data_IF_216132200351
#
_entry.id   IF_216132200351
#
_cell.length_a   1.000
_cell.length_b   1.000
_cell.length_c   1.000
_cell.angle_alpha   90.00
_cell.angle_beta   90.00
_cell.angle_gamma   90.00
#
_symmetry.space_group_name_H-M   'P 1'
#
loop_
_entity.id
_entity.type
_entity.pdbx_description
1 polymer ?
#
# COMPACT_ATOMS: atom_id res chain seq x y z
N UNK A 1 24.70 1.14 -12.22
CA UNK A 1 23.18 1.16 -11.76
C UNK A 1 22.53 3.16 -11.81
N UNK A 2 23.33 3.55 -11.41
CA UNK A 2 23.73 5.03 -10.70
C UNK A 2 23.87 5.63 -11.97
N UNK A 3 24.54 6.07 -13.19
CA UNK A 3 24.95 6.13 -14.22
C UNK A 3 23.29 6.06 -15.24
N UNK A 4 22.88 4.98 -15.23
CA UNK A 4 21.40 4.93 -16.07
C UNK A 4 20.57 5.67 -15.62
N UNK A 5 20.29 5.55 -13.97
CA UNK A 5 19.05 6.42 -13.81
C UNK A 5 18.97 7.36 -13.62
N UNK A 6 20.37 8.10 -13.66
CA UNK A 6 20.79 9.85 -13.80
C UNK A 6 20.85 10.12 -15.61
N UNK A 7 21.05 9.11 -16.07
CA UNK A 7 20.68 8.89 -17.64
C UNK A 7 19.30 8.84 -18.44
N UNK A 8 18.41 7.87 -17.97
CA UNK A 8 16.99 7.88 -17.84
C UNK A 8 16.50 8.98 -17.38
N UNK A 9 16.77 10.09 -15.63
CA UNK A 9 16.23 10.63 -15.84
C UNK A 9 16.59 11.86 -16.47
N UNK A 10 17.39 12.13 -17.19
CA UNK A 10 17.83 13.39 -17.73
C UNK A 10 17.22 13.19 -19.19
N UNK A 11 16.80 11.74 -19.68
CA UNK A 11 15.97 11.90 -20.63
C UNK A 11 14.50 11.80 -20.78
N UNK A 12 14.10 12.13 -19.94
CA UNK A 12 12.53 11.31 -19.50
C UNK A 12 12.33 13.75 -19.16
N UNK A 13 13.35 14.01 -18.44
CA UNK A 13 13.06 15.40 -18.16
C UNK A 13 13.43 16.14 -19.83
N UNK A 14 13.69 15.73 -20.96
CA UNK A 14 14.51 16.22 -21.85
C UNK A 14 13.24 16.50 -22.78
N UNK A 15 12.77 18.04 -23.05
CA UNK A 15 11.47 18.67 -23.35
C UNK A 15 10.82 19.06 -21.92
N UNK A 16 10.96 18.62 -21.31
CA UNK A 16 10.08 19.47 -20.40
C UNK A 16 9.06 20.77 -20.47
N UNK A 17 8.09 21.14 -20.81
CA UNK A 17 7.21 22.38 -21.35
C UNK A 17 6.51 22.85 -20.07
N UNK A 18 6.18 24.23 -19.81
CA UNK A 18 4.85 24.57 -19.13
C UNK A 18 3.21 23.66 -19.16
N UNK A 19 3.01 23.49 -19.94
CA UNK A 19 1.85 22.65 -20.66
C UNK A 19 2.28 21.24 -19.96
N UNK A 20 3.35 20.42 -19.93
CA UNK A 20 3.80 19.06 -19.11
C UNK A 20 3.94 19.58 -17.82
N UNK A 21 4.10 20.02 -17.55
CA UNK A 21 3.85 20.53 -15.76
C UNK A 21 2.57 20.78 -15.44
N UNK A 22 1.66 21.24 -16.58
CA UNK A 22 0.26 21.50 -15.75
C UNK A 22 -0.68 20.40 -15.99
N UNK A 23 -0.04 19.39 -16.76
CA UNK A 23 -1.02 18.53 -17.13
C UNK A 23 -0.21 17.28 -15.49
N UNK A 24 0.95 17.38 -15.26
CA UNK A 24 1.64 16.51 -14.25
C UNK A 24 1.01 17.09 -12.60
N UNK A 25 0.83 18.33 -12.81
CA UNK A 25 0.17 18.77 -11.60
C UNK A 25 -1.27 18.30 -11.43
N UNK A 26 -2.31 18.31 -12.54
CA UNK A 26 -3.36 17.62 -12.12
C UNK A 26 -3.75 16.27 -12.57
N UNK A 27 -2.75 15.52 -13.02
CA UNK A 27 -2.55 14.08 -12.20
C UNK A 27 -2.39 14.50 -11.15
N UNK A 28 -1.47 14.80 -10.75
CA UNK A 28 -0.92 14.68 -9.09
C UNK A 28 -1.77 15.11 -8.25
N UNK A 29 -2.43 15.87 -8.41
CA UNK A 29 -3.90 16.31 -7.45
C UNK A 29 -4.71 15.35 -7.79
N UNK A 30 -5.53 15.04 -8.17
CA UNK A 30 -6.43 13.56 -8.70
C UNK A 30 -6.02 12.79 -7.92
N UNK A 31 -4.58 12.11 -8.32
CA UNK A 31 -4.10 11.08 -7.32
C UNK A 31 -4.30 10.89 -5.86
N UNK A 32 -3.85 12.30 -5.32
CA UNK A 32 -3.62 12.89 -4.28
C UNK A 32 -5.19 12.84 -3.12
N UNK A 33 -5.76 13.35 -3.96
CA UNK A 33 -7.51 13.23 -4.28
C UNK A 33 -8.01 11.48 -3.63
N UNK A 34 -7.49 10.83 -4.11
CA UNK A 34 -7.92 9.29 -4.16
C UNK A 34 -7.03 9.12 -2.66
N UNK A 35 -5.94 9.57 -2.89
CA UNK A 35 -4.46 8.90 -2.27
C UNK A 35 -4.49 9.25 -0.25
N UNK A 36 -5.27 10.13 -0.16
CA UNK A 36 -5.17 11.02 1.12
C UNK A 36 -6.15 9.86 2.10
N UNK A 37 -7.14 9.73 1.23
CA UNK A 37 -8.42 9.14 2.31
C UNK A 37 -7.50 7.57 2.79
N UNK A 38 -7.26 7.14 1.33
CA UNK A 38 -6.66 5.63 1.42
C UNK A 38 -5.67 5.63 2.82
N UNK A 39 -4.54 6.86 2.64
CA UNK A 39 -3.85 6.99 3.78
C UNK A 39 -4.26 6.88 5.13
N UNK A 40 -5.26 7.29 5.52
CA UNK A 40 -5.81 7.78 7.02
C UNK A 40 -6.34 6.26 7.15
N UNK A 41 -7.36 6.11 6.19
CA UNK A 41 -8.06 4.55 6.68
C UNK A 41 -6.86 3.14 6.69
N UNK A 42 -5.56 3.45 5.84
CA UNK A 42 -4.80 1.74 6.12
C UNK A 42 -4.40 2.58 7.45
N UNK A 43 -4.01 4.14 7.48
CA UNK A 43 -3.25 4.25 9.24
C UNK A 43 -4.31 3.82 10.25
N UNK A 44 -5.17 3.93 10.23
CA UNK A 44 -5.94 3.64 11.51
C UNK A 44 -6.31 1.53 11.36
N UNK A 45 -6.93 1.16 10.08
CA UNK A 45 -6.46 0.24 9.76
C UNK A 45 -5.35 -1.29 9.81
N UNK A 46 -4.12 -0.43 10.06
CA UNK A 46 -3.05 -1.29 10.15
C UNK A 46 -2.81 -1.18 11.98
N UNK A 47 -3.41 -0.37 13.05
CA UNK A 47 -3.31 0.13 14.43
C UNK A 47 -2.65 1.26 14.32
N UNK A 48 -2.04 2.04 13.62
CA UNK A 48 -1.27 3.52 13.90
C UNK A 48 -2.67 4.45 13.98
N UNK A 49 -2.13 5.73 14.19
CA UNK A 49 -3.14 6.53 14.32
C UNK A 49 -3.34 7.11 12.65
N UNK A 50 -4.37 7.63 12.29
CA UNK A 50 -4.95 8.22 11.14
C UNK A 50 -3.69 9.46 10.60
N UNK A 51 -3.43 10.39 11.55
CA UNK A 51 -2.53 11.20 10.98
C UNK A 51 -0.85 10.36 11.04
N UNK A 52 -0.29 9.70 11.55
CA UNK A 52 0.73 8.62 11.28
C UNK A 52 0.59 8.28 9.74
N UNK A 53 -0.17 7.70 9.08
CA UNK A 53 -0.79 6.86 7.83
C UNK A 53 -0.40 8.38 6.86
N UNK A 54 -1.07 9.24 7.35
CA UNK A 54 -0.76 10.39 6.45
C UNK A 54 0.35 10.78 5.84
N UNK A 55 1.16 11.23 7.13
CA UNK A 55 2.54 11.55 7.12
C UNK A 55 3.68 10.74 6.50
N UNK A 56 3.24 9.48 6.50
CA UNK A 56 3.52 8.55 6.27
C UNK A 56 3.68 8.04 4.68
N UNK A 57 2.29 8.46 4.02
CA UNK A 57 1.85 8.65 2.77
C UNK A 57 2.85 9.85 2.37
N UNK A 58 3.17 10.89 2.41
CA UNK A 58 3.39 11.66 2.18
C UNK A 58 5.27 11.58 2.11
N UNK A 59 5.64 11.60 3.07
CA UNK A 59 6.61 11.25 3.06
C UNK A 59 7.41 9.82 2.10
N UNK A 60 7.21 8.85 2.32
CA UNK A 60 7.02 7.97 1.19
C UNK A 60 6.66 8.29 -0.51
N UNK A 61 6.02 8.71 -0.48
CA UNK A 61 5.47 9.34 -1.64
C UNK A 61 6.35 10.20 -2.35
N UNK A 62 7.05 11.54 -1.77
CA UNK A 62 7.91 12.06 -2.16
C UNK A 62 9.59 11.34 -1.95
N UNK A 63 9.98 10.24 -0.80
CA UNK A 63 11.33 9.36 -1.14
C UNK A 63 10.91 8.71 -2.10
N UNK A 64 10.04 7.84 -2.57
CA UNK A 64 9.91 6.82 -3.62
C UNK A 64 10.07 7.13 -4.89
N UNK A 65 9.15 8.59 -4.84
CA UNK A 65 9.04 8.99 -6.52
C UNK A 65 10.44 9.93 -6.72
N UNK A 66 11.33 9.83 -5.97
CA UNK A 66 12.50 10.91 -6.14
C UNK A 66 13.54 9.45 -6.65
N UNK A 67 13.11 8.65 -5.93
CA UNK A 67 14.59 7.39 -5.76
C UNK A 67 14.08 6.06 -6.55
N UNK A 68 12.36 6.13 -6.99
CA UNK A 68 11.92 5.32 -7.87
C UNK A 68 12.67 5.05 -9.53
N UNK A 69 13.00 3.96 -10.07
CA UNK A 69 13.39 4.42 -11.42
C UNK A 69 12.42 3.76 -12.14
N UNK A 70 10.93 3.77 -11.65
CA UNK A 70 9.78 3.65 -12.50
C UNK A 70 9.16 4.64 -12.94
N UNK A 71 8.72 5.27 -14.26
CA UNK A 71 7.92 5.92 -14.73
C UNK A 71 6.67 5.76 -14.30
N UNK A 72 5.71 6.39 -14.07
CA UNK A 72 4.44 6.74 -13.33
C UNK A 72 3.73 5.37 -12.41
N UNK A 73 4.88 5.04 -11.57
CA UNK A 73 4.65 4.65 -10.22
C UNK A 73 4.15 5.58 -9.13
N UNK A 74 3.28 5.19 -8.39
CA UNK A 74 2.96 5.71 -7.07
C UNK A 74 3.22 4.41 -6.29
N UNK A 75 3.56 4.40 -5.15
CA UNK A 75 3.77 3.60 -3.92
C UNK A 75 2.53 4.06 -2.86
N UNK A 76 2.05 3.22 -2.40
CA UNK A 76 1.22 3.51 -1.82
C UNK A 76 0.52 2.18 -0.47
N UNK A 77 -0.39 2.40 0.60
CA UNK A 77 -0.24 0.99 1.05
C UNK A 77 -1.60 0.47 0.41
N UNK A 78 -1.29 -1.02 0.63
CA UNK A 78 -1.90 -2.07 0.17
C UNK A 78 -2.65 -2.72 1.22
N UNK A 79 -4.22 -3.01 0.65
CA UNK A 79 -5.16 -4.25 1.97
C UNK A 79 -4.70 -4.84 2.56
N UNK A 80 -3.68 -5.92 1.63
CA UNK A 80 -3.44 -7.25 2.49
C UNK A 80 -1.87 -7.00 3.27
N UNK A 81 -1.43 -5.87 3.12
CA UNK A 81 -0.68 -5.75 4.28
C UNK A 81 -1.06 -5.11 5.61
N UNK A 82 -2.21 -4.02 5.43
CA UNK A 82 -2.96 -3.31 6.79
C UNK A 82 -3.59 -4.47 7.76
N UNK A 83 -3.72 -5.90 6.71
CA UNK A 83 -4.30 -6.86 7.65
C UNK A 83 -2.90 -7.34 8.51
N UNK A 84 -1.94 -8.04 7.76
CA UNK A 84 -0.72 -8.56 8.54
C UNK A 84 -0.47 -7.24 9.58
N UNK A 85 -0.55 -5.91 9.27
CA UNK A 85 0.10 -5.39 9.97
C UNK A 85 -0.99 -4.83 11.46
N UNK A 86 -1.96 -5.36 11.23
CA UNK A 86 -2.88 -4.78 12.45
C UNK A 86 -2.82 -6.31 13.10
N UNK A 87 -2.55 -7.37 13.00
CA UNK A 87 -2.27 -8.40 13.86
C UNK A 87 -0.98 -8.16 14.38
N UNK A 88 0.14 -7.76 13.80
CA UNK A 88 1.68 -7.45 14.04
C UNK A 88 1.30 -6.29 15.52
N UNK A 89 0.90 -5.54 15.17
CA UNK A 89 -0.07 -4.35 16.07
C UNK A 89 -0.88 -4.69 17.04
N UNK A 90 -1.44 -5.54 17.19
CA UNK A 90 -2.00 -6.11 18.09
C UNK A 90 -1.36 -6.67 19.09
N UNK A 91 -0.12 -7.90 18.92
CA UNK A 91 0.99 -8.04 19.44
C UNK A 91 1.46 -7.62 19.90
N UNK A 92 2.69 -6.94 19.66
CA UNK A 92 3.60 -6.21 19.51
C UNK A 92 3.21 -4.63 19.51
N UNK A 93 2.16 -3.71 19.35
CA UNK A 93 2.36 -2.77 19.87
C UNK A 93 2.46 -1.81 18.07
N UNK A 94 2.59 -1.01 17.93
CA UNK A 94 2.93 0.09 17.19
C UNK A 94 4.95 0.09 17.05
N UNK A 95 5.60 -0.24 17.99
CA UNK A 95 6.44 -0.66 17.84
C UNK A 95 7.25 -1.86 16.99
N UNK A 96 6.31 -2.66 17.20
CA UNK A 96 5.99 -4.34 16.63
C UNK A 96 5.93 -3.64 15.12
N UNK A 97 5.00 -2.84 14.66
CA UNK A 97 5.49 -2.48 13.06
C UNK A 97 6.40 -1.72 12.98
N UNK A 98 6.90 -0.90 13.57
CA UNK A 98 7.85 -0.33 13.10
C UNK A 98 9.35 -1.39 13.19
N UNK A 99 9.48 -2.12 13.83
CA UNK A 99 10.40 -3.02 13.61
C UNK A 99 10.59 -3.83 12.89
N UNK A 100 9.60 -4.18 12.43
CA UNK A 100 8.74 -5.13 11.22
C UNK A 100 9.10 -4.41 9.84
N UNK A 101 8.79 -2.98 10.22
CA UNK A 101 8.84 -2.43 8.68
C UNK A 101 10.52 -1.99 7.82
N UNK A 102 10.85 -2.07 9.39
CA UNK A 102 12.67 -1.44 9.15
C UNK A 102 13.10 -3.37 8.81
N UNK A 103 12.94 -4.09 9.28
CA UNK A 103 13.63 -5.29 9.05
C UNK A 103 12.96 -5.93 7.58
N UNK A 104 12.23 -5.66 7.00
CA UNK A 104 11.46 -5.63 5.40
C UNK A 104 12.16 -4.95 4.79
N UNK A 105 12.22 -3.70 5.54
CA UNK A 105 13.09 -2.53 4.25
C UNK A 105 14.33 -2.72 3.71
N UNK A 106 15.28 -3.27 5.05
CA UNK A 106 16.70 -4.16 5.17
C UNK A 106 16.45 -5.25 4.09
N UNK A 107 15.36 -6.37 4.24
CA UNK A 107 15.52 -7.36 3.38
C UNK A 107 15.20 -7.04 2.01
N UNK A 108 14.46 -6.06 1.62
CA UNK A 108 14.27 -5.34 0.51
C UNK A 108 16.04 -5.00 -0.26
N UNK A 109 16.44 -4.35 1.09
CA UNK A 109 17.93 -4.42 0.13
C UNK A 109 18.69 -5.00 0.08
N UNK A 110 18.50 -6.17 0.65
CA UNK A 110 19.57 -7.64 0.25
C UNK A 110 19.09 -8.27 -0.98
N UNK A 111 17.92 -8.39 -1.07
CA UNK A 111 17.03 -8.29 -2.53
C UNK A 111 17.81 -7.50 -3.80
N UNK A 112 17.26 -6.52 -3.20
CA UNK A 112 17.91 -5.91 -4.62
C UNK A 112 19.48 -5.81 -5.37
N UNK A 113 20.27 -5.94 -3.90
CA UNK A 113 21.60 -6.32 -4.37
C UNK A 113 21.56 -7.39 -4.44
N UNK A 114 21.13 -8.55 -4.15
CA UNK A 114 21.18 -9.97 -5.05
C UNK A 114 20.24 -10.19 -6.44
N UNK A 115 19.40 -8.89 -7.05
CA UNK A 115 19.06 -8.37 -8.38
C UNK A 115 18.10 -10.01 -8.34
N UNK A 116 17.25 -10.27 -6.93
CA UNK A 116 16.06 -10.92 -7.12
C UNK A 116 14.95 -10.29 -7.96
N UNK A 117 15.20 -9.08 -8.36
CA UNK A 117 13.76 -8.47 -9.24
C UNK A 117 13.76 -9.41 -10.31
N UNK A 118 14.91 -9.56 -10.87
CA UNK A 118 14.87 -10.76 -12.40
C UNK A 118 13.85 -11.84 -12.08
N UNK A 119 13.90 -12.55 -11.52
CA UNK A 119 12.97 -13.64 -10.88
C UNK A 119 11.74 -13.47 -11.25
N UNK A 120 11.16 -12.11 -10.96
CA UNK A 120 10.12 -11.57 -11.20
C UNK A 120 9.21 -11.74 -12.05
N UNK A 121 10.25 -11.55 -13.29
CA UNK A 121 10.04 -11.48 -14.41
C UNK A 121 9.83 -13.00 -15.67
N UNK A 122 10.13 -14.11 -14.75
CA UNK A 122 9.96 -15.35 -15.16
C UNK A 122 8.73 -15.56 -14.12
N UNK A 123 7.69 -14.95 -13.77
CA UNK A 123 6.31 -14.87 -12.91
C UNK A 123 5.25 -15.67 -14.57
N UNK A 124 4.77 -16.30 -14.63
CA UNK A 124 3.60 -16.28 -15.72
C UNK A 124 2.80 -14.89 -14.94
N UNK A 125 2.04 -14.47 -16.58
CA UNK A 125 0.95 -13.69 -16.05
C UNK A 125 -0.63 -14.13 -15.49
N UNK A 126 -0.87 -15.59 -15.21
CA UNK A 126 -2.29 -15.71 -14.79
C UNK A 126 -1.62 -15.62 -13.56
N UNK A 127 -0.41 -15.72 -12.76
CA UNK A 127 0.23 -15.93 -11.50
C UNK A 127 -0.60 -14.73 -11.14
N UNK A 128 -0.27 -13.62 -11.58
CA UNK A 128 0.19 -12.16 -11.21
C UNK A 128 -1.29 -11.87 -11.27
N UNK A 129 -2.21 -12.44 -12.29
CA UNK A 129 -3.69 -11.87 -12.34
C UNK A 129 -4.57 -12.84 -11.05
N UNK A 130 -3.94 -13.99 -11.09
CA UNK A 130 -4.90 -14.35 -9.89
C UNK A 130 -4.54 -13.79 -8.09
N UNK A 131 -3.05 -13.49 -7.91
CA UNK A 131 -2.76 -12.86 -7.29
C UNK A 131 -3.24 -11.48 -7.36
N UNK A 132 -3.41 -10.14 -7.97
CA UNK A 132 -4.33 -9.49 -7.86
C UNK A 132 -5.41 -9.63 -7.48
N UNK A 133 -6.66 -10.49 -8.00
CA UNK A 133 -8.12 -10.94 -8.12
C UNK A 133 -7.98 -11.41 -6.74
N UNK A 134 -7.40 -12.17 -6.09
CA UNK A 134 -7.55 -12.75 -4.68
C UNK A 134 -7.33 -11.44 -3.49
N UNK A 135 -6.50 -10.15 -3.63
CA UNK A 135 -5.88 -9.38 -3.31
C UNK A 135 -7.61 -8.44 -3.28
N UNK A 136 -8.03 -8.25 -4.41
CA UNK A 136 -9.13 -7.80 -4.43
C UNK A 136 -10.27 -7.68 -3.70
N UNK A 137 -10.89 -9.81 -3.91
CA UNK A 137 -11.58 -10.05 -3.09
C UNK A 137 -11.44 -10.10 -1.95
N UNK A 138 -10.15 -10.12 -1.08
CA UNK A 138 -9.89 -9.36 0.55
C UNK A 138 -10.42 -8.18 0.44
N UNK A 139 -10.13 -7.55 0.07
CA UNK A 139 -10.21 -6.03 0.01
C UNK A 139 -11.88 -6.03 0.11
N UNK A 140 -12.23 -6.13 -1.13
CA UNK A 140 -14.19 -6.27 -1.49
C UNK A 140 -14.53 -6.73 0.35
N UNK A 141 -14.40 -8.22 0.47
CA UNK A 141 -14.75 -8.69 2.14
C UNK A 141 -15.02 -7.91 3.12
N UNK A 142 -13.29 -6.90 3.19
CA UNK A 142 -13.15 -6.63 4.26
C UNK A 142 -13.76 -5.14 4.25
N UNK A 143 -14.27 -4.86 3.19
CA UNK A 143 -14.81 -2.98 3.23
C UNK A 143 -16.90 -3.61 3.62
N UNK A 144 -17.14 -5.01 3.64
CA UNK A 144 -18.22 -5.00 3.97
C UNK A 144 -19.21 -4.29 5.66
N UNK A 145 -18.02 -4.84 6.61
CA UNK A 145 -18.35 -4.14 7.94
C UNK A 145 -17.97 -3.19 7.95
N UNK A 146 -17.55 -2.49 7.02
CA UNK A 146 -17.72 -0.56 6.88
C UNK A 146 -18.65 -0.41 6.67
N UNK A 147 -19.27 -1.04 5.06
CA UNK A 147 -20.57 -0.67 4.36
C UNK A 147 -21.93 -0.82 5.36
N UNK A 148 -21.99 -1.98 6.46
CA UNK A 148 -22.76 -2.02 6.97
C UNK A 148 -23.02 -1.64 8.40
N UNK A 149 -21.54 -0.71 9.01
CA UNK A 149 -21.74 0.04 10.37
C UNK A 149 -21.24 -1.33 11.43
N UNK A 150 -20.72 -2.64 10.83
CA UNK A 150 -21.19 -3.55 11.81
C UNK A 150 -19.15 -3.62 12.49
N UNK A 151 -18.89 -3.99 13.39
CA UNK A 151 -17.76 -4.75 14.11
C UNK A 151 -17.84 -6.32 14.07
N UNK A 152 -17.34 -7.04 12.96
CA UNK A 152 -17.10 -8.50 12.90
C UNK A 152 -15.55 -8.66 14.37
N UNK A 153 -16.14 -9.33 15.08
CA UNK A 153 -15.38 -10.38 16.23
C UNK A 153 -14.19 -11.71 15.27
N UNK A 154 -13.60 -11.76 14.72
CA UNK A 154 -13.05 -12.80 14.47
C UNK A 154 -12.14 -12.76 13.27
N UNK A 155 -11.06 -13.61 13.40
CA UNK A 155 -10.17 -13.77 12.83
C UNK A 155 -10.11 -14.41 11.41
N UNK A 156 -11.06 -14.49 10.70
CA UNK A 156 -11.35 -15.02 9.62
C UNK A 156 -12.37 -14.50 9.23
N UNK A 157 -12.00 -13.19 7.81
CA UNK A 157 -13.47 -12.34 7.57
C UNK A 157 -14.32 -13.44 6.95
N UNK A 158 -13.97 -14.98 6.43
CA UNK A 158 -14.91 -15.79 5.73
C UNK A 158 -15.91 -16.43 7.12
N UNK A 159 -15.56 -16.15 8.02
CA UNK A 159 -16.30 -16.83 9.28
C UNK A 159 -16.93 -15.58 9.63
N UNK A 160 -16.89 -13.94 9.46
CA UNK A 160 -17.78 -13.37 9.56
C UNK A 160 -18.86 -13.18 9.14
N UNK A 161 -19.05 -13.10 7.69
CA UNK A 161 -20.01 -13.72 6.82
C UNK A 161 -21.68 -14.36 7.49
N UNK A 162 -20.61 -15.40 8.59
CA UNK A 162 -21.98 -16.66 8.57
C UNK A 162 -21.88 -16.12 10.73
N UNK A 163 -21.09 -15.68 11.10
CA UNK A 163 -21.19 -15.32 12.40
C UNK A 163 -21.39 -13.90 13.16
N UNK A 164 -22.18 -13.13 11.88
CA UNK A 164 -22.62 -11.72 12.30
C UNK A 164 -23.88 -11.75 13.44
N UNK A 165 -23.38 -11.16 14.61
CA UNK A 165 -24.14 -11.14 15.86
C UNK A 165 -25.94 -10.43 15.19
N UNK A 166 -26.69 -11.56 15.53
CA UNK A 166 -27.81 -10.83 15.68
C UNK A 166 -28.44 -9.91 15.97
N UNK A 167 -28.95 -8.88 15.77
CA UNK A 167 -29.21 -7.55 16.61
C UNK A 167 -30.18 -7.88 17.97
N UNK A 168 -30.35 -9.55 18.19
CA UNK A 168 -31.06 -9.51 19.47
C UNK A 168 -29.63 -10.43 20.61
N UNK A 169 -28.88 -10.37 19.98
CA UNK A 169 -27.38 -10.60 20.74
C UNK A 169 -27.26 -9.86 21.80
N UNK A 170 -27.59 -8.32 21.75
CA UNK A 170 -27.41 -7.13 22.38
C UNK A 170 -28.00 -6.52 23.41
N UNK A 171 -29.08 -7.32 23.60
CA UNK A 171 -30.01 -7.17 25.08
C UNK A 171 -29.44 -7.79 26.23
#
# INVERSE_FOLDING_TARGET
>A
MFKKYVSDLKAEFKGYNGKKLTQDLMAGLTVAAVALPLALAFGVSSGADAASGLVTAIVAGIVIGILSGASYQISGPTGAMAAILLSVSAKYGITGVLTAGFLSGAILIIAAVCRVGKLVSYLPAPVITGFTSGIAIIIALGQIDNFFGTHSVGENQICLLYTSPSPRDTE
#
